data_IF_909243556160
#
_entry.id   IF_909243556160
#
_cell.length_a   1.000
_cell.length_b   1.000
_cell.length_c   1.000
_cell.angle_alpha   90.00
_cell.angle_beta   90.00
_cell.angle_gamma   90.00
#
_symmetry.space_group_name_H-M   'P 1'
#
loop_
_entity.id
_entity.type
_entity.pdbx_description
1 polymer ?
#
# COMPACT_ATOMS: atom_id res chain seq x y z
N UNK A 1 -2.99 -0.05 -10.60
CA UNK A 1 -4.58 0.53 -12.07
C UNK A 1 -5.05 -0.75 -12.07
N UNK A 2 -6.30 -0.77 -11.61
CA UNK A 2 -7.54 -1.51 -11.18
C UNK A 2 -8.72 -0.95 -12.19
N UNK A 3 -9.52 -1.90 -12.44
CA UNK A 3 -11.15 -1.83 -13.79
C UNK A 3 -11.76 -2.48 -13.60
N UNK A 4 -12.92 -1.90 -13.59
CA UNK A 4 -13.76 -2.57 -13.76
C UNK A 4 -14.97 -2.21 -14.54
N UNK A 5 -15.91 -3.38 -15.16
CA UNK A 5 -17.20 -2.55 -15.99
C UNK A 5 -18.94 -3.58 -15.22
N UNK A 6 -18.66 -3.89 -13.66
CA UNK A 6 -20.02 -4.31 -13.47
C UNK A 6 -20.32 -3.04 -12.24
N UNK A 7 -21.35 -3.13 -12.54
CA UNK A 7 -22.11 -1.54 -11.94
C UNK A 7 -21.96 -1.68 -10.45
N UNK A 8 -21.32 -0.75 -9.37
CA UNK A 8 -21.96 -0.64 -8.35
C UNK A 8 -20.24 -1.08 -7.80
N UNK A 9 -19.15 -1.81 -8.56
CA UNK A 9 -18.58 -2.86 -7.98
C UNK A 9 -17.62 -1.51 -7.38
N UNK A 10 -17.04 -1.28 -6.62
CA UNK A 10 -16.02 -0.93 -5.97
C UNK A 10 -14.58 -1.91 -6.50
N UNK A 11 -13.57 -0.12 -6.84
CA UNK A 11 -12.21 -0.82 -7.31
C UNK A 11 -11.41 0.27 -6.46
N UNK A 12 -10.22 0.01 -6.57
CA UNK A 12 -9.70 0.68 -5.83
C UNK A 12 -7.64 0.00 -6.47
N UNK A 13 -6.85 1.20 -6.53
CA UNK A 13 -5.39 1.00 -6.90
C UNK A 13 -4.86 1.86 -5.93
N UNK A 14 -3.79 1.29 -5.05
CA UNK A 14 -2.86 2.29 -4.54
C UNK A 14 -1.54 1.88 -4.58
N UNK A 15 -0.22 2.88 -4.13
CA UNK A 15 0.97 2.44 -4.20
C UNK A 15 1.33 2.54 -2.32
N UNK A 16 2.12 1.80 -2.13
CA UNK A 16 2.66 2.29 -0.92
C UNK A 16 4.20 2.03 -0.57
N UNK A 17 4.54 3.06 -0.25
CA UNK A 17 6.47 3.60 0.37
C UNK A 17 6.28 3.34 1.61
N UNK A 18 7.98 2.87 1.54
CA UNK A 18 8.43 2.66 3.11
C UNK A 18 9.72 3.42 3.33
N UNK A 19 10.22 4.20 3.71
CA UNK A 19 11.49 5.04 3.77
C UNK A 19 12.55 4.61 4.90
N UNK A 20 13.56 4.16 4.80
CA UNK A 20 14.57 3.54 6.23
C UNK A 20 14.94 5.25 6.60
N UNK A 21 15.14 4.96 8.04
CA UNK A 21 15.66 6.18 8.68
C UNK A 21 17.23 6.28 8.26
N UNK A 22 17.87 5.45 7.53
CA UNK A 22 19.56 5.60 7.03
C UNK A 22 19.19 5.63 5.56
N UNK A 23 19.89 7.01 5.77
CA UNK A 23 19.60 8.00 4.20
C UNK A 23 20.31 7.03 3.37
N UNK A 24 21.21 6.59 3.27
CA UNK A 24 22.52 5.52 2.42
C UNK A 24 21.54 4.48 2.09
N UNK A 25 20.37 3.81 2.63
CA UNK A 25 19.90 2.99 2.16
C UNK A 25 18.57 3.16 1.63
N UNK A 26 18.14 2.40 0.53
CA UNK A 26 16.87 2.40 -0.64
C UNK A 26 15.63 2.25 -0.07
N UNK A 27 15.14 2.55 -0.15
CA UNK A 27 13.17 2.23 0.22
C UNK A 27 12.28 1.85 -0.37
N UNK A 28 11.15 1.13 0.03
CA UNK A 28 10.45 0.53 -1.03
C UNK A 28 9.24 0.70 -1.34
N UNK A 29 8.88 0.32 -2.54
CA UNK A 29 7.40 0.89 -2.61
C UNK A 29 7.18 -0.48 -3.05
N UNK A 30 5.60 -0.41 -3.56
CA UNK A 30 4.14 -1.24 -3.09
C UNK A 30 3.43 -0.96 -4.14
N UNK A 31 2.54 -2.29 -4.99
CA UNK A 31 1.50 -1.76 -5.63
C UNK A 31 0.54 -2.55 -5.05
N UNK A 32 -0.76 -2.20 -4.86
CA UNK A 32 -1.71 -2.77 -4.51
C UNK A 32 -3.33 -2.93 -5.59
N UNK A 33 -3.91 -3.67 -5.95
CA UNK A 33 -5.52 -3.38 -6.47
C UNK A 33 -6.22 -4.42 -5.77
N UNK A 34 -7.67 -3.94 -5.95
CA UNK A 34 -8.16 -4.94 -4.94
C UNK A 34 -9.96 -4.69 -5.25
N UNK A 35 -10.90 -5.37 -5.50
CA UNK A 35 -12.33 -4.78 -5.49
C UNK A 35 -13.06 -5.12 -3.68
N UNK A 36 -14.11 -4.38 -3.79
CA UNK A 36 -14.95 -4.27 -2.53
C UNK A 36 -14.33 -3.89 -1.59
N UNK A 37 -12.57 -3.33 -1.78
CA UNK A 37 -12.09 -2.11 -0.34
C UNK A 37 -12.25 -0.88 -0.82
N UNK A 38 -12.70 -0.20 0.11
CA UNK A 38 -12.87 1.54 0.14
C UNK A 38 -10.83 1.96 0.10
N UNK A 39 -10.89 3.13 -0.24
CA UNK A 39 -9.11 3.64 0.05
C UNK A 39 -8.67 3.35 1.20
N UNK A 40 -8.61 3.69 1.84
CA UNK A 40 -7.99 3.27 3.23
C UNK A 40 -7.83 1.84 4.05
N UNK A 41 -8.68 0.99 3.37
CA UNK A 41 -8.14 -0.64 3.28
C UNK A 41 -7.10 -0.81 2.32
N UNK A 42 -7.66 -0.77 0.69
CA UNK A 42 -6.26 -0.44 0.10
C UNK A 42 -5.18 -0.26 0.43
N UNK A 43 -4.99 1.15 0.94
CA UNK A 43 -4.20 2.20 1.39
C UNK A 43 -3.10 1.54 2.07
N UNK A 44 -4.11 1.26 3.62
CA UNK A 44 -3.12 0.54 4.42
C UNK A 44 -2.13 -0.70 3.99
N UNK A 45 -2.95 -1.54 3.79
CA UNK A 45 -2.54 -2.80 2.68
C UNK A 45 -1.09 -2.74 2.06
N UNK A 46 -1.24 -1.55 0.95
CA UNK A 46 0.09 -1.19 0.06
C UNK A 46 1.18 -0.72 1.30
N UNK A 47 0.56 0.37 2.00
CA UNK A 47 1.79 0.74 2.82
C UNK A 47 2.54 -0.51 3.75
N UNK A 48 1.56 -1.08 4.42
CA UNK A 48 2.18 -2.54 5.07
C UNK A 48 2.65 -3.34 4.13
N UNK A 49 2.63 -3.42 2.79
CA UNK A 49 4.01 -4.47 2.00
C UNK A 49 4.71 -3.41 2.10
N UNK A 50 4.93 -2.38 1.64
CA UNK A 50 5.96 -1.53 1.44
C UNK A 50 6.99 -1.67 2.85
N UNK A 51 6.10 -1.86 3.87
CA UNK A 51 6.92 -1.32 5.56
C UNK A 51 7.47 -3.20 5.76
N UNK A 52 6.84 -4.30 4.99
CA UNK A 52 7.39 -5.68 5.65
C UNK A 52 8.41 -6.10 5.05
N UNK A 53 8.59 -5.78 3.39
CA UNK A 53 9.65 -5.98 2.27
C UNK A 53 10.89 -4.71 2.50
N UNK A 54 10.63 -3.30 3.19
CA UNK A 54 11.93 -2.91 3.76
C UNK A 54 12.44 -3.45 5.35
N UNK A 55 11.43 -3.79 6.16
CA UNK A 55 11.91 -5.04 7.24
C UNK A 55 12.63 -6.02 6.83
N UNK A 56 11.89 -6.57 6.31
CA UNK A 56 12.48 -7.81 6.15
C UNK A 56 13.94 -7.76 5.59
N UNK A 57 14.21 -6.83 4.87
CA UNK A 57 15.43 -6.09 4.12
C UNK A 57 16.00 -5.90 5.02
N UNK A 58 16.27 -5.27 6.31
CA UNK A 58 16.84 -5.10 7.21
C UNK A 58 17.21 -5.83 8.16
N UNK A 59 16.26 -7.38 8.30
CA UNK A 59 16.52 -8.28 8.87
C UNK A 59 15.83 -8.20 9.88
N UNK A 60 14.58 -7.41 10.22
CA UNK A 60 13.32 -7.36 11.15
C UNK A 60 12.90 -8.45 11.26
N UNK A 61 13.15 -9.03 12.32
CA UNK A 61 12.34 -10.48 12.78
C UNK A 61 10.03 -10.57 12.43
N UNK A 62 9.91 -10.69 11.26
CA UNK A 62 8.56 -10.84 10.89
C UNK A 62 7.60 -12.24 11.64
N UNK A 63 6.99 -11.40 12.60
CA UNK A 63 5.53 -12.33 12.69
C UNK A 63 4.49 -12.70 12.30
N UNK A 64 4.19 -13.67 11.27
CA UNK A 64 2.80 -13.67 10.24
C UNK A 64 1.73 -13.36 11.03
N UNK A 65 1.88 -13.97 12.32
CA UNK A 65 0.60 -14.49 13.26
C UNK A 65 0.25 -13.08 13.88
N UNK A 66 0.84 -11.95 13.75
CA UNK A 66 0.42 -10.94 14.84
C UNK A 66 -0.50 -10.16 13.94
N UNK A 67 -1.77 -8.89 14.65
CA UNK A 67 -2.10 -8.55 14.38
C UNK A 67 -1.78 -7.71 13.14
N UNK A 68 -2.34 -6.51 12.29
CA UNK A 68 -1.97 -5.50 11.70
C UNK A 68 -1.48 -4.44 12.42
N UNK A 69 -2.31 -3.79 13.43
CA UNK A 69 -1.71 -3.16 14.51
C UNK A 69 -0.32 -3.26 15.07
N UNK A 70 -0.04 -4.67 15.47
CA UNK A 70 1.23 -4.94 16.25
C UNK A 70 2.20 -4.75 15.11
N UNK A 71 1.89 -5.64 14.38
CA UNK A 71 3.43 -5.47 12.96
C UNK A 71 3.84 -3.83 13.06
N UNK A 72 2.59 -2.96 12.68
CA UNK A 72 3.19 -1.32 12.84
C UNK A 72 3.72 -0.86 13.98
N UNK A 73 3.26 -1.31 15.29
CA UNK A 73 3.80 -1.00 16.11
C UNK A 73 5.74 -1.58 16.32
N UNK A 74 5.53 -2.60 16.22
CA UNK A 74 7.12 -3.20 15.56
C UNK A 74 8.01 -2.62 14.92
N UNK A 75 7.35 -2.23 14.13
CA UNK A 75 8.01 -1.13 12.59
C UNK A 75 8.55 -0.21 13.51
N UNK A 76 7.65 0.55 14.14
CA UNK A 76 8.29 1.55 14.54
C UNK A 76 8.65 1.76 15.75
N UNK A 77 8.50 0.79 16.57
CA UNK A 77 9.42 0.96 17.78
C UNK A 77 10.82 -0.28 17.27
N UNK A 78 11.35 -0.71 15.89
CA UNK A 78 12.18 -1.03 15.73
C UNK A 78 13.42 0.52 15.47
N UNK A 79 12.63 1.14 15.13
CA UNK A 79 13.28 2.49 14.87
C UNK A 79 14.08 2.78 13.46
N UNK A 80 14.05 1.80 12.91
CA UNK A 80 14.46 1.58 11.40
C UNK A 80 14.25 2.09 10.21
N UNK A 81 12.65 2.49 10.31
CA UNK A 81 11.89 2.36 9.43
C UNK A 81 11.28 4.16 9.76
N UNK A 82 11.68 5.17 8.67
CA UNK A 82 11.43 6.64 9.42
C UNK A 82 10.26 6.52 9.36
N UNK A 83 9.25 6.72 8.10
CA UNK A 83 8.06 7.07 7.45
C UNK A 83 7.60 5.69 6.28
N UNK A 84 6.37 5.54 6.33
CA UNK A 84 5.33 4.59 5.45
C UNK A 84 4.33 5.63 4.97
N UNK A 85 4.05 5.63 3.80
CA UNK A 85 2.99 6.61 3.53
C UNK A 85 2.30 5.81 2.09
N UNK A 86 0.63 5.83 1.37
CA UNK A 86 0.55 5.58 0.51
C UNK A 86 -0.49 6.71 -0.10
N UNK A 87 -0.64 6.27 -1.36
CA UNK A 87 -1.45 6.93 -2.45
C UNK A 87 -2.37 6.26 -3.17
N UNK A 88 -3.57 6.51 -2.50
CA UNK A 88 -4.71 4.92 -3.18
C UNK A 88 -5.82 6.11 -3.78
N UNK A 89 -6.59 5.43 -4.61
CA UNK A 89 -7.64 5.84 -5.55
C UNK A 89 -8.84 4.85 -5.66
N UNK A 90 -9.95 5.24 -5.35
CA UNK A 90 -10.83 4.40 -5.05
C UNK A 90 -12.20 4.99 -5.62
N UNK A 91 -12.56 3.86 -6.33
CA UNK A 91 -14.40 4.18 -7.04
C UNK A 91 -15.13 3.31 -7.39
N UNK A 92 -16.38 3.78 -7.46
CA UNK A 92 -17.74 2.62 -7.60
C UNK A 92 -17.68 2.93 -9.42
N UNK A 93 -17.80 1.38 -9.91
CA UNK A 93 -18.13 1.18 -10.95
C UNK A 93 -19.81 1.59 -11.59
N UNK A 94 -19.30 2.44 -12.95
CA UNK A 94 -20.27 3.06 -13.38
C UNK A 94 -21.72 2.69 -13.23
N UNK A 95 -23.02 3.26 -13.29
CA UNK A 95 -24.26 2.63 -12.63
C UNK A 95 -24.55 2.03 -14.58
N UNK A 96 -24.13 2.39 -15.17
CA UNK A 96 -24.80 2.01 -16.92
C UNK A 96 -23.41 0.82 -17.13
N UNK A 97 -22.72 0.47 -16.22
CA UNK A 97 -21.85 -0.41 -17.29
C UNK A 97 -20.77 0.15 -17.85
N UNK A 98 -20.52 1.54 -17.50
CA UNK A 98 -19.58 2.07 -18.53
C UNK A 98 -17.91 1.41 -17.90
N UNK A 99 -17.01 1.58 -18.83
CA UNK A 99 -15.71 1.25 -18.15
C UNK A 99 -14.76 2.03 -17.37
N UNK A 100 -14.79 1.60 -16.15
CA UNK A 100 -14.31 2.53 -14.85
C UNK A 100 -12.60 2.21 -14.54
N UNK A 101 -11.82 2.65 -14.27
CA UNK A 101 -10.98 2.47 -14.04
C UNK A 101 -10.07 3.41 -13.52
N UNK A 102 -9.36 3.20 -12.06
CA UNK A 102 -8.24 3.35 -11.10
C UNK A 102 -6.87 3.61 -11.16
N UNK A 103 -5.97 4.42 -10.74
CA UNK A 103 -5.25 4.09 -10.99
C UNK A 103 -4.12 4.91 -9.54
N UNK A 104 -2.84 4.91 -9.65
CA UNK A 104 -2.32 5.29 -8.26
C UNK A 104 -0.53 4.81 -8.97
N UNK A 105 0.40 6.00 -8.69
CA UNK A 105 1.48 5.73 -9.08
C UNK A 105 2.50 6.24 -8.19
N UNK A 106 3.59 6.35 -8.24
CA UNK A 106 4.65 6.85 -7.43
C UNK A 106 5.72 7.14 -9.09
N UNK A 107 6.16 7.87 -9.20
CA UNK A 107 6.86 8.88 -10.06
C UNK A 107 7.80 9.39 -9.60
N UNK A 108 9.33 7.84 -10.42
CA UNK A 108 10.94 9.10 -9.88
C UNK A 108 11.06 10.48 -10.85
N UNK A 109 11.51 11.45 -10.56
CA UNK A 109 11.78 12.31 -10.92
C UNK A 109 13.02 12.38 -11.12
N UNK A 110 13.76 12.37 -12.24
CA UNK A 110 15.25 12.93 -12.58
C UNK A 110 15.97 14.50 -12.42
#
# INVERSE_FOLDING_TARGET
KNQTKEPHRVCSASVGIAQPKDTERYGYLSEYEAFGQNENQAGDYAEDIAAQMLASSLGIPFDADKDWDEKRQQWLISGQIYNTHNVTQSTKGDKDGKWTTVFAAAVLLM
#
